data_IF_938251688687
#
_entry.id   IF_938251688687
#
_cell.length_a   1.000
_cell.length_b   1.000
_cell.length_c   1.000
_cell.angle_alpha   90.00
_cell.angle_beta   90.00
_cell.angle_gamma   90.00
#
_symmetry.space_group_name_H-M   'P 1'
#
loop_
_entity.id
_entity.type
_entity.pdbx_description
1 polymer ?
#
# COMPACT_ATOMS: atom_id res chain seq x y z
N UNK A 1 -2.75 -9.75 2.01
CA UNK A 1 -3.22 -8.98 2.58
C UNK A 1 -2.55 -9.84 4.23
N UNK A 2 -2.33 -8.70 5.27
CA UNK A 2 -1.78 -9.31 6.35
C UNK A 2 -1.98 -8.70 7.48
N UNK A 3 -2.11 -8.68 8.69
CA UNK A 3 -2.47 -7.65 9.91
C UNK A 3 -0.98 -6.99 10.46
N UNK A 4 -1.02 -5.95 10.38
CA UNK A 4 0.12 -5.18 11.02
C UNK A 4 -0.59 -4.35 12.82
N UNK A 5 0.40 -4.44 13.43
CA UNK A 5 0.20 -4.09 14.85
C UNK A 5 0.45 -1.76 14.56
N UNK A 6 1.57 -1.65 13.82
CA UNK A 6 1.98 -0.31 13.23
C UNK A 6 1.16 0.15 12.23
N UNK A 7 0.77 1.66 12.31
CA UNK A 7 -0.04 2.10 11.15
C UNK A 7 1.22 2.13 9.89
N UNK A 8 1.20 1.81 8.98
CA UNK A 8 2.66 2.23 8.04
C UNK A 8 1.67 2.61 6.01
N UNK A 9 2.38 3.05 5.75
CA UNK A 9 1.96 3.10 4.46
C UNK A 9 1.55 1.88 3.51
N UNK A 10 1.87 0.88 3.89
CA UNK A 10 1.37 -0.53 3.68
C UNK A 10 -0.40 -0.68 4.12
N UNK A 11 -0.62 0.27 5.02
CA UNK A 11 -2.08 -0.14 5.70
C UNK A 11 -3.47 1.10 5.33
N UNK A 12 -2.32 2.09 4.03
CA UNK A 12 -3.15 3.12 3.24
C UNK A 12 -3.93 2.36 1.93
N UNK A 13 -5.05 2.33 2.24
CA UNK A 13 -5.88 2.03 0.76
C UNK A 13 -6.39 3.16 0.02
N UNK A 14 -6.72 3.55 -1.14
CA UNK A 14 -7.38 4.22 -1.78
C UNK A 14 -8.83 3.59 -1.84
N UNK A 15 -9.94 4.38 -1.28
CA UNK A 15 -11.08 4.27 -1.63
C UNK A 15 -11.46 5.24 -2.85
N UNK A 16 -12.04 3.98 -3.90
CA UNK A 16 -13.21 4.18 -4.81
C UNK A 16 -14.74 3.87 -5.13
N UNK A 17 -15.64 4.84 -6.16
CA UNK A 17 -16.48 3.57 -6.29
C UNK A 17 -16.71 3.14 -7.81
N UNK A 18 -17.08 2.09 -8.00
CA UNK A 18 -17.34 1.32 -9.36
C UNK A 18 -18.79 1.24 -9.37
N UNK A 19 -18.79 1.71 -10.76
CA UNK A 19 -20.54 1.37 -11.56
C UNK A 19 -21.27 2.05 -10.34
N UNK A 20 -20.95 3.29 -9.69
CA UNK A 20 -21.66 4.02 -8.81
C UNK A 20 -22.56 3.35 -7.80
N UNK A 21 -21.89 1.88 -7.68
CA UNK A 21 -23.07 0.82 -6.53
C UNK A 21 -21.90 0.03 -5.76
N UNK A 22 -20.49 -0.36 -5.93
CA UNK A 22 -19.79 -0.76 -5.25
C UNK A 22 -18.63 0.18 -4.91
N UNK A 23 -17.77 -0.10 -3.69
CA UNK A 23 -16.41 0.52 -3.01
C UNK A 23 -15.87 -0.38 -3.42
N UNK A 24 -14.56 -0.11 -3.73
CA UNK A 24 -13.60 -0.78 -4.10
C UNK A 24 -12.16 0.04 -3.22
N UNK A 25 -11.09 -0.96 -2.95
CA UNK A 25 -10.37 -0.43 -2.01
C UNK A 25 -8.41 -0.77 -2.77
N UNK A 26 -7.92 0.03 -3.27
CA UNK A 26 -6.93 -0.34 -3.87
C UNK A 26 -5.45 0.19 -2.90
N UNK A 27 -4.06 -0.49 -2.88
CA UNK A 27 -3.04 -0.38 -2.36
C UNK A 27 -2.86 1.14 -2.65
N UNK A 28 -2.39 2.32 -2.06
CA UNK A 28 -1.82 2.94 -2.24
C UNK A 28 -0.03 2.77 -2.46
N UNK A 29 0.48 1.88 -2.37
CA UNK A 29 2.12 1.70 -2.35
C UNK A 29 2.12 0.80 -3.52
N UNK A 30 1.20 -0.13 -3.76
CA UNK A 30 1.47 -1.48 -4.97
C UNK A 30 1.07 -1.70 -6.03
N UNK A 31 1.42 -1.66 -7.10
CA UNK A 31 0.91 -1.84 -8.54
C UNK A 31 1.74 -2.31 -9.11
N UNK A 32 0.87 -3.07 -10.57
CA UNK A 32 1.81 -3.84 -11.56
C UNK A 32 2.99 -3.02 -11.53
N UNK A 33 4.15 -3.07 -12.61
CA UNK A 33 5.06 -2.15 -12.94
C UNK A 33 4.91 -2.19 -14.27
N UNK A 34 4.84 -2.72 -14.86
CA UNK A 34 4.26 -2.71 -16.46
C UNK A 34 3.58 -1.55 -16.45
N UNK A 35 2.30 -2.38 -16.36
CA UNK A 35 0.90 -1.76 -16.68
C UNK A 35 0.43 -0.46 -15.52
N UNK A 36 1.05 -0.48 -14.61
CA UNK A 36 0.16 0.66 -13.45
C UNK A 36 -0.42 0.02 -12.88
N UNK A 37 -1.26 -1.06 -12.64
CA UNK A 37 -2.76 -1.29 -12.79
C UNK A 37 -2.41 -1.83 -11.09
N UNK A 38 -3.14 -0.58 -10.77
CA UNK A 38 -3.08 -1.06 -8.98
C UNK A 38 -3.38 -2.73 -8.31
N UNK A 39 -3.02 -2.88 -7.14
CA UNK A 39 -3.74 -4.28 -6.37
C UNK A 39 -4.92 -4.07 -5.87
N UNK A 40 -5.45 -4.77 -5.55
CA UNK A 40 -6.96 -4.59 -4.65
C UNK A 40 -7.05 -5.60 -3.66
N UNK A 41 -7.71 -4.80 -2.50
CA UNK A 41 -8.60 -5.88 -1.53
C UNK A 41 -9.92 -7.03 -2.09
N UNK A 42 -9.31 -7.88 -2.29
CA UNK A 42 -10.28 -8.90 -2.76
C UNK A 42 -10.67 -10.41 -1.87
N UNK A 43 -12.12 -10.59 -2.09
CA UNK A 43 -11.59 -11.98 -1.30
C UNK A 43 -12.68 -12.93 -2.87
N UNK A 44 -12.55 -13.91 -2.34
CA UNK A 44 -13.03 -15.35 -3.59
C UNK A 44 -14.35 -15.71 -2.67
N UNK A 45 -14.79 -16.75 -3.70
CA UNK A 45 -16.22 -17.28 -3.89
C UNK A 45 -16.54 -17.98 -2.17
N UNK A 46 -15.45 -18.73 -1.75
CA UNK A 46 -15.44 -18.74 -0.48
C UNK A 46 -14.81 -17.85 0.58
N UNK A 47 -14.78 -16.66 -0.03
CA UNK A 47 -14.78 -15.73 1.42
C UNK A 47 -13.70 -15.69 1.96
N UNK A 48 -12.38 -16.14 0.88
CA UNK A 48 -10.99 -16.08 1.38
C UNK A 48 -10.00 -15.26 1.11
N UNK A 49 -9.11 -14.68 1.55
CA UNK A 49 -8.44 -13.65 1.14
C UNK A 49 -7.28 -13.74 0.06
N UNK A 50 -7.47 -13.01 -1.38
CA UNK A 50 -6.66 -13.03 -2.52
C UNK A 50 -5.53 -12.36 -2.33
N UNK A 51 -4.41 -12.69 -3.48
CA UNK A 51 -3.53 -11.75 -3.49
C UNK A 51 -3.31 -10.45 -4.56
N UNK A 52 -2.95 -9.43 -4.01
CA UNK A 52 -4.06 -7.69 -4.51
C UNK A 52 -3.76 -7.73 -5.93
N UNK A 53 -2.75 -8.26 -6.46
CA UNK A 53 -2.25 -8.59 -8.52
C UNK A 53 -2.67 -9.33 -8.71
N UNK A 54 -3.39 -10.33 -8.13
CA UNK A 54 -5.07 -10.93 -8.97
C UNK A 54 -5.79 -10.71 -9.05
N UNK A 55 -6.36 -9.94 -7.74
CA UNK A 55 -8.35 -8.81 -7.83
C UNK A 55 -7.95 -7.97 -8.71
N UNK A 56 -8.85 -7.53 -9.65
CA UNK A 56 -9.06 -6.76 -10.90
C UNK A 56 -10.11 -5.73 -10.24
N UNK A 57 -10.47 -4.45 -10.86
CA UNK A 57 -11.29 -3.61 -9.98
C UNK A 57 -13.10 -4.17 -10.78
N UNK A 58 -12.40 -4.78 -12.09
CA UNK A 58 -14.04 -5.22 -12.85
C UNK A 58 -14.74 -6.70 -12.00
N UNK A 59 -13.70 -6.94 -11.29
CA UNK A 59 -14.23 -8.64 -10.72
C UNK A 59 -15.10 -8.29 -9.93
N UNK A 60 -15.99 -9.18 -9.30
CA UNK A 60 -17.06 -9.25 -7.95
C UNK A 60 -15.88 -9.55 -6.85
N UNK A 61 -14.78 -10.27 -7.28
CA UNK A 61 -13.47 -10.01 -5.84
C UNK A 61 -13.37 -8.74 -5.35
N UNK A 62 -13.82 -8.04 -6.12
CA UNK A 62 -13.12 -6.50 -5.72
C UNK A 62 -14.39 -5.52 -4.83
N UNK A 63 -15.43 -6.12 -5.16
CA UNK A 63 -16.70 -5.45 -5.02
C UNK A 63 -16.87 -5.15 -3.34
N UNK A 64 -16.90 -4.46 -3.34
CA UNK A 64 -17.56 -4.25 -1.08
C UNK A 64 -18.76 -2.85 -1.06
N UNK A 65 -19.78 -3.69 -0.49
CA UNK A 65 -20.71 -3.07 0.15
C UNK A 65 -20.88 -2.89 1.30
N UNK A 66 -20.21 -1.18 1.97
CA UNK A 66 -19.88 -1.21 3.47
C UNK A 66 -21.20 -0.75 4.14
N UNK A 67 -21.48 -1.49 5.27
CA UNK A 67 -22.49 -1.33 5.99
C UNK A 67 -21.93 -0.66 7.25
N UNK A 68 -22.49 0.95 7.03
CA UNK A 68 -22.09 1.76 8.71
C UNK A 68 -22.65 0.76 9.72
N UNK A 69 -22.25 0.84 11.00
CA UNK A 69 -23.06 0.61 12.12
C UNK A 69 -23.59 1.89 13.14
N UNK A 70 -22.09 2.71 12.91
CA UNK A 70 -21.99 4.18 13.87
C UNK A 70 -21.35 5.02 13.19
N UNK A 71 -21.40 6.20 13.65
CA UNK A 71 -20.04 7.08 13.34
C UNK A 71 -19.58 7.53 14.45
N UNK A 72 -18.10 7.30 14.40
CA UNK A 72 -17.18 7.07 15.27
C UNK A 72 -15.82 8.11 15.09
N UNK A 73 -15.66 8.88 16.45
CA UNK A 73 -14.12 9.75 16.07
C UNK A 73 -12.88 8.57 16.57
N UNK A 74 -12.24 8.90 16.07
CA UNK A 74 -10.43 8.25 15.76
C UNK A 74 -9.79 9.17 16.09
N UNK A 75 -8.47 8.98 16.99
CA UNK A 75 -7.50 9.91 16.52
C UNK A 75 -6.65 9.19 15.51
N UNK A 76 -5.88 10.31 14.76
CA UNK A 76 -4.80 9.90 13.56
C UNK A 76 -4.09 9.08 14.17
N UNK A 77 -3.54 7.91 13.50
CA UNK A 77 -2.24 7.41 13.48
C UNK A 77 -1.23 7.64 13.48
N UNK A 78 -0.57 7.43 13.89
CA UNK A 78 0.67 7.49 14.33
C UNK A 78 1.53 6.91 12.77
N UNK A 79 1.84 7.39 11.92
CA UNK A 79 2.92 6.76 10.71
C UNK A 79 4.17 6.32 10.85
N UNK A 80 4.08 5.18 10.73
CA UNK A 80 5.73 4.39 11.26
C UNK A 80 6.44 3.85 9.83
N UNK A 81 7.41 3.48 9.27
CA UNK A 81 8.10 2.98 8.35
C UNK A 81 7.88 1.55 8.41
N UNK A 82 7.88 1.16 6.80
CA UNK A 82 7.33 -0.27 6.40
C UNK A 82 8.31 -0.99 7.03
N UNK A 83 10.29 -0.89 7.22
CA UNK A 83 10.97 -1.55 7.74
C UNK A 83 11.02 -2.02 9.36
N UNK A 84 10.22 -0.99 10.07
CA UNK A 84 9.88 -0.73 11.64
C UNK A 84 9.10 -1.72 12.09
N UNK A 85 7.62 -2.42 11.07
CA UNK A 85 6.65 -2.73 11.21
C UNK A 85 6.66 -4.60 11.03
N UNK A 86 7.77 -4.79 10.60
CA UNK A 86 8.55 -6.06 10.53
C UNK A 86 8.74 -6.81 11.99
N UNK A 87 7.68 -7.57 12.87
CA UNK A 87 8.33 -8.08 13.82
C UNK A 87 9.96 -8.81 14.34
N UNK A 88 10.92 -8.12 14.61
CA UNK A 88 12.12 -8.06 14.65
C UNK A 88 12.27 -9.82 15.22
N UNK A 89 11.82 -10.88 14.72
CA UNK A 89 12.26 -12.59 14.92
C UNK A 89 13.68 -11.91 15.60
N UNK A 90 13.81 -12.59 16.59
CA UNK A 90 14.71 -12.51 17.72
C UNK A 90 15.58 -13.55 16.78
N UNK A 91 17.21 -12.84 16.55
CA UNK A 91 18.31 -13.74 16.11
C UNK A 91 18.55 -13.82 14.86
N UNK A 92 18.88 -12.83 14.56
CA UNK A 92 19.93 -12.70 13.43
C UNK A 92 21.07 -11.83 13.42
N UNK A 93 22.22 -12.17 13.47
CA UNK A 93 23.90 -11.24 13.54
C UNK A 93 23.70 -9.56 12.45
N UNK A 94 24.05 -8.36 13.16
CA UNK A 94 23.95 -6.85 12.06
C UNK A 94 24.40 -7.39 10.67
N UNK A 95 23.48 -7.61 9.54
CA UNK A 95 24.85 -7.07 8.77
C UNK A 95 24.88 -5.82 8.25
N UNK A 96 26.16 -5.08 8.26
CA UNK A 96 26.61 -4.09 7.92
C UNK A 96 26.58 -3.91 6.71
N UNK A 97 25.85 -2.23 5.92
CA UNK A 97 25.89 -1.96 4.80
C UNK A 97 25.57 -0.32 4.69
N UNK A 98 26.28 0.66 4.90
CA UNK A 98 27.04 1.23 4.34
C UNK A 98 26.61 2.25 3.24
N UNK A 99 26.70 3.71 4.33
CA UNK A 99 26.67 5.21 3.24
C UNK A 99 25.65 5.36 2.99
N UNK A 100 24.95 6.65 3.07
CA UNK A 100 24.12 7.47 2.58
C UNK A 100 24.87 8.36 1.07
N UNK A 101 23.37 7.94 0.16
CA UNK A 101 23.91 9.29 -1.10
C UNK A 101 22.30 10.09 -0.80
N UNK A 102 22.26 11.05 -1.02
CA UNK A 102 21.54 11.91 -1.03
C UNK A 102 20.76 12.15 -2.73
N UNK A 103 19.42 12.14 -3.12
CA UNK A 103 18.73 12.06 -4.16
C UNK A 103 19.03 13.29 -4.41
N UNK A 104 19.52 13.33 -5.63
CA UNK A 104 20.14 15.43 -6.57
C UNK A 104 18.58 14.68 -7.19
N UNK A 105 17.73 15.69 -6.91
CA UNK A 105 17.05 16.57 -7.93
C UNK A 105 17.18 17.12 -9.23
N UNK A 106 16.52 16.48 -10.76
CA UNK A 106 16.53 16.56 -11.77
C UNK A 106 17.24 18.08 -12.15
N UNK A 107 18.25 18.47 -13.24
CA UNK A 107 17.85 19.21 -14.57
C UNK A 107 18.71 20.63 -14.12
N UNK A 108 19.76 20.92 -14.93
CA UNK A 108 20.54 22.22 -15.31
C UNK A 108 21.58 22.28 -16.68
N UNK A 109 21.45 22.59 -17.34
CA UNK A 109 22.37 22.49 -18.46
C UNK A 109 23.53 23.14 -18.23
N UNK A 110 24.87 22.36 -18.67
CA UNK A 110 26.21 22.70 -18.36
C UNK A 110 26.46 24.13 -18.98
N UNK A 111 26.80 25.30 -18.49
CA UNK A 111 27.66 26.40 -18.96
C UNK A 111 29.07 26.43 -18.42
N UNK A 112 29.81 26.17 -19.71
CA UNK A 112 31.43 26.23 -19.62
C UNK A 112 31.54 27.56 -19.90
N UNK A 113 32.94 27.93 -19.19
CA UNK A 113 33.89 28.80 -18.80
C UNK A 113 34.81 28.89 -18.19
N UNK A 114 35.69 29.87 -18.53
CA UNK A 114 37.08 29.64 -19.67
C UNK A 114 37.86 28.82 -19.56
#
# INVERSE_FOLDING_TARGET
LFLQELFTAECKFKESVFENYYVIYSSMLYRQKESGRAWFLGLNKEGQAMKGNRVKKTKPAAHFLPKPIEVAMYREPSLHDVGEAVPKLVGGPPSKSTTSEPVVMNGGKPVNKP
#
